data_IF_566155848431
#
_entry.id   IF_566155848431
#
_cell.length_a   1.000
_cell.length_b   1.000
_cell.length_c   1.000
_cell.angle_alpha   90.00
_cell.angle_beta   90.00
_cell.angle_gamma   90.00
#
_symmetry.space_group_name_H-M   'P 1'
#
loop_
_entity.id
_entity.type
_entity.pdbx_description
1 polymer ?
#
# COMPACT_ATOMS: atom_id res chain seq x y z
N UNK A 1 -19.12 2.36 -6.87
CA UNK A 1 -17.41 2.00 -6.19
C UNK A 1 -17.00 2.89 -6.09
N UNK A 2 -16.18 2.33 -3.91
CA UNK A 2 -15.71 3.67 -3.72
C UNK A 2 -14.26 3.07 -4.40
N UNK A 3 -13.74 4.56 -4.57
CA UNK A 3 -12.02 4.28 -5.21
C UNK A 3 -11.34 4.16 -4.14
N UNK A 4 -11.54 4.03 -2.51
CA UNK A 4 -10.27 4.08 -1.26
C UNK A 4 -10.81 2.50 -1.59
N UNK A 5 -11.85 1.71 -0.93
CA UNK A 5 -11.57 0.46 -1.39
C UNK A 5 -11.63 -0.25 -2.61
N UNK A 6 -10.80 -0.13 -3.83
CA UNK A 6 -10.48 -0.08 -4.57
C UNK A 6 -8.99 -0.22 -4.64
N UNK A 7 -8.71 1.11 -4.05
CA UNK A 7 -7.14 1.01 -3.35
C UNK A 7 -6.33 -0.22 -2.62
N UNK A 8 -7.48 0.26 -1.62
CA UNK A 8 -7.28 -1.59 -0.38
C UNK A 8 -7.36 -2.54 -1.32
N UNK A 9 -8.30 -2.99 -1.98
CA UNK A 9 -8.13 -4.16 -2.31
C UNK A 9 -7.13 -4.61 -3.81
N UNK A 10 -6.32 -3.11 -4.49
CA UNK A 10 -5.45 -3.29 -5.43
C UNK A 10 -4.15 -3.60 -4.20
N UNK A 11 -4.05 -3.01 -2.92
CA UNK A 11 -2.84 -3.27 -2.44
C UNK A 11 -2.61 -4.52 -1.94
N UNK A 12 -3.77 -5.41 -1.63
CA UNK A 12 -3.55 -6.55 -1.12
C UNK A 12 -3.69 -7.28 -2.11
N UNK A 13 -3.86 -7.36 -3.22
CA UNK A 13 -4.16 -8.26 -4.61
C UNK A 13 -2.78 -8.27 -4.85
N UNK A 14 -1.67 -6.98 -4.70
CA UNK A 14 -0.31 -6.63 -5.41
C UNK A 14 0.82 -7.04 -4.34
N UNK A 15 0.45 -7.38 -2.81
CA UNK A 15 1.35 -7.98 -2.27
C UNK A 15 1.11 -9.55 -2.36
N UNK A 16 -0.51 -10.09 -2.29
CA UNK A 16 -0.49 -11.72 -2.58
C UNK A 16 0.18 -12.11 -3.85
N UNK A 17 0.57 -11.60 -4.74
CA UNK A 17 1.04 -11.95 -5.61
C UNK A 17 2.32 -12.00 -5.70
N UNK A 18 3.19 -11.66 -4.70
CA UNK A 18 4.38 -11.50 -4.45
C UNK A 18 4.94 -12.27 -3.88
N UNK A 19 5.98 -12.66 -3.23
CA UNK A 19 6.65 -13.39 -2.22
C UNK A 19 6.38 -13.19 -0.72
N UNK A 20 6.70 -14.09 0.42
CA UNK A 20 5.70 -13.54 1.16
C UNK A 20 6.33 -12.17 2.32
N UNK A 21 7.72 -11.82 1.96
CA UNK A 21 8.86 -10.87 2.55
C UNK A 21 8.79 -9.76 1.78
N UNK A 22 8.34 -10.18 0.22
CA UNK A 22 8.11 -8.56 -0.90
C UNK A 22 7.44 -7.47 -0.11
N UNK A 23 7.92 -6.52 -0.81
CA UNK A 23 7.10 -5.58 -0.17
C UNK A 23 7.01 -4.91 -1.49
N UNK A 24 5.81 -3.50 -1.53
CA UNK A 24 5.45 -2.51 -2.40
C UNK A 24 5.74 -1.00 -2.03
N UNK A 25 5.79 -0.42 -3.00
CA UNK A 25 5.41 1.24 -2.49
C UNK A 25 3.81 1.45 -2.98
N UNK A 26 3.49 2.98 -2.84
CA UNK A 26 2.50 3.15 -2.95
C UNK A 26 2.22 3.57 -5.00
N UNK A 27 3.12 4.36 -5.23
CA UNK A 27 3.34 4.45 -6.96
C UNK A 27 2.74 2.67 -7.47
N UNK A 28 2.82 1.73 -7.18
CA UNK A 28 2.80 0.54 -7.95
C UNK A 28 1.72 0.14 -7.72
N UNK A 29 0.64 0.43 -6.76
CA UNK A 29 -0.56 0.16 -6.43
C UNK A 29 -1.39 1.64 -7.33
N UNK A 30 -1.09 2.78 -7.27
CA UNK A 30 -1.42 3.55 -7.88
C UNK A 30 -1.71 3.31 -9.58
N UNK A 31 -0.16 2.85 -10.08
CA UNK A 31 0.13 2.62 -11.51
C UNK A 31 -1.13 1.47 -11.84
N UNK A 32 -1.23 0.72 -10.46
CA UNK A 32 -2.05 -0.85 -10.71
C UNK A 32 -3.56 0.07 -11.00
N UNK A 33 -4.20 0.70 -11.25
CA UNK A 33 -5.47 1.92 -10.59
C UNK A 33 -5.70 2.26 -11.90
N UNK A 34 -4.51 3.49 -12.07
CA UNK A 34 -4.72 4.04 -13.32
C UNK A 34 -3.15 4.45 -13.86
N UNK A 35 -3.13 3.66 -14.56
CA UNK A 35 -1.73 3.89 -15.64
C UNK A 35 -0.65 5.21 -15.56
N UNK A 36 -1.77 5.79 -16.45
CA UNK A 36 -1.88 7.36 -17.00
C UNK A 36 -2.03 8.26 -15.99
N UNK A 37 -2.72 8.16 -15.07
CA UNK A 37 -3.07 8.92 -14.17
C UNK A 37 -2.87 8.39 -12.56
N UNK A 38 -2.05 8.46 -12.82
CA UNK A 38 -1.40 7.71 -10.42
C UNK A 38 -1.33 8.20 -9.97
N UNK A 39 -0.47 9.89 -10.04
CA UNK A 39 -0.52 10.62 -9.47
C UNK A 39 -1.90 10.90 -8.57
N UNK A 40 -2.80 11.02 -9.38
CA UNK A 40 -3.82 11.22 -8.87
C UNK A 40 -4.91 10.21 -8.16
N UNK A 41 -4.51 8.83 -7.98
CA UNK A 41 -4.30 7.83 -7.12
C UNK A 41 -4.15 7.84 -5.74
N UNK A 42 -2.85 8.63 -5.82
CA UNK A 42 -1.86 8.79 -4.55
C UNK A 42 -2.36 9.06 -3.40
N UNK A 43 -3.73 10.27 -3.07
CA UNK A 43 -4.01 10.55 -1.72
C UNK A 43 -5.04 9.25 -1.62
N UNK A 44 -5.85 8.46 -2.54
CA UNK A 44 -6.13 7.45 -1.94
C UNK A 44 -6.06 6.08 -1.77
N UNK A 45 -4.56 5.72 -2.23
CA UNK A 45 -3.65 4.97 -1.70
C UNK A 45 -3.22 4.86 -0.52
N UNK A 46 -2.58 6.33 -0.37
CA UNK A 46 -2.67 6.51 0.99
C UNK A 46 -3.44 6.62 1.83
N UNK A 47 -4.46 7.26 2.19
CA UNK A 47 -5.74 6.52 2.76
C UNK A 47 -6.23 5.31 3.10
N UNK A 48 -6.03 4.38 1.60
CA UNK A 48 -6.13 2.62 2.06
C UNK A 48 -5.18 1.96 2.98
N UNK A 49 -3.98 2.83 2.48
CA UNK A 49 -2.50 2.17 3.26
C UNK A 49 -2.88 2.48 4.62
N UNK A 50 -3.08 3.33 5.19
CA UNK A 50 -3.50 4.10 6.22
C UNK A 50 -4.27 2.80 7.48
N UNK A 51 -5.44 2.91 6.57
CA UNK A 51 -6.39 1.77 7.25
C UNK A 51 -6.05 0.45 7.09
N UNK A 52 -5.25 -0.09 6.68
CA UNK A 52 -4.91 -1.33 6.56
C UNK A 52 -4.03 -1.56 7.26
N UNK A 53 -2.67 -0.45 7.74
CA UNK A 53 -2.11 -0.20 8.75
C UNK A 53 -2.76 -0.80 10.43
N UNK A 54 -3.59 0.75 10.20
CA UNK A 54 -4.72 0.68 11.50
C UNK A 54 -4.99 -0.55 11.85
N UNK A 55 -6.06 -1.66 11.04
CA UNK A 55 -6.46 -2.76 10.62
C UNK A 55 -5.42 -4.26 11.41
N UNK A 56 -3.70 -3.45 11.20
CA UNK A 56 -3.14 -4.34 11.49
C UNK A 56 -2.55 -5.56 10.15
N UNK A 57 -3.20 -5.01 8.70
CA UNK A 57 -2.96 -5.96 7.72
C UNK A 57 -1.93 -5.97 6.80
N UNK A 58 -1.08 -4.72 7.17
CA UNK A 58 -0.04 -3.99 6.59
C UNK A 58 1.09 -3.91 7.66
N UNK A 59 2.32 -4.02 7.08
CA UNK A 59 3.57 -2.66 8.53
C UNK A 59 4.41 -2.20 7.10
N UNK A 60 4.84 -0.94 7.39
CA UNK A 60 5.58 -0.10 6.81
C UNK A 60 6.52 0.21 7.51
N UNK A 61 7.81 0.42 6.06
CA UNK A 61 9.01 0.71 6.42
C UNK A 61 9.48 1.51 5.52
N UNK A 62 10.63 1.87 6.09
CA UNK A 62 11.76 2.71 5.33
C UNK A 62 13.28 2.49 5.46
N UNK A 63 13.61 1.68 4.27
CA UNK A 63 15.35 2.17 4.37
C UNK A 63 15.47 0.58 5.30
N UNK A 64 14.71 -0.41 5.54
CA UNK A 64 14.63 -1.94 6.52
C UNK A 64 13.92 -1.17 8.08
N UNK A 65 13.66 -0.29 7.73
CA UNK A 65 13.18 0.42 9.36
C UNK A 65 11.90 0.19 9.36
N UNK A 66 11.28 -0.54 10.36
CA UNK A 66 9.79 -0.25 10.52
C UNK A 66 8.68 1.02 11.33
N UNK A 67 7.96 1.42 10.39
CA UNK A 67 7.43 2.49 10.56
C UNK A 67 6.03 2.55 11.04
N UNK A 68 5.80 2.98 11.91
CA UNK A 68 3.97 2.84 12.57
C UNK A 68 3.19 3.75 12.07
N UNK A 69 3.68 5.28 11.52
CA UNK A 69 2.67 6.01 10.76
C UNK A 69 3.42 6.27 9.26
N UNK A 70 3.26 6.79 8.28
CA UNK A 70 3.62 6.91 6.58
C UNK A 70 4.50 8.26 7.15
N UNK A 71 5.58 8.45 6.70
CA UNK A 71 6.11 9.48 6.72
C UNK A 71 6.69 9.32 5.26
N UNK A 72 6.86 10.34 4.52
CA UNK A 72 7.85 10.81 3.25
C UNK A 72 7.95 9.09 1.88
N UNK A 73 8.99 8.70 1.90
CA UNK A 73 8.83 7.13 1.09
C UNK A 73 8.73 6.23 1.73
N UNK A 74 8.31 5.32 1.50
CA UNK A 74 7.86 4.02 2.77
C UNK A 74 7.34 2.94 1.71
N UNK A 75 7.72 1.50 2.27
CA UNK A 75 7.36 0.09 1.57
C UNK A 75 5.81 -0.47 2.22
N UNK A 76 5.59 -1.05 2.09
CA UNK A 76 4.32 -1.46 2.25
C UNK A 76 4.11 -3.19 2.73
N UNK A 77 4.37 -3.84 3.21
CA UNK A 77 4.29 -5.50 3.40
C UNK A 77 3.50 -6.06 4.35
N UNK A 78 2.61 -7.20 3.86
CA UNK A 78 2.00 -7.86 4.54
C UNK A 78 2.16 -7.94 5.72
N UNK A 79 0.84 -7.92 6.95
CA UNK A 79 1.36 -8.24 8.35
C UNK A 79 1.65 -9.97 8.49
N UNK A 80 2.25 -10.14 9.45
CA UNK A 80 2.00 -11.82 9.44
C UNK A 80 1.69 -11.97 10.95
N UNK A 81 1.09 -13.02 11.07
CA UNK A 81 0.34 -13.20 12.66
C UNK A 81 1.63 -13.65 13.00
#
# INVERSE_FOLDING_TARGET
>A
MDREDAARRMTLTLLAARAPDATICPSEVARALSPDHWRDEMLRVHAATDLLAEQGAVQLSWKGTPMPVRSGPYRIALSRP
#
